data_IF_208763925014
#
_entry.id   IF_208763925014
#
_cell.length_a   1.000
_cell.length_b   1.000
_cell.length_c   1.000
_cell.angle_alpha   90.00
_cell.angle_beta   90.00
_cell.angle_gamma   90.00
#
_symmetry.space_group_name_H-M   'P 1'
#
loop_
_entity.id
_entity.type
_entity.pdbx_description
1 polymer ?
#
# COMPACT_ATOMS: atom_id res chain seq x y z
N UNK A 1 -80.07 39.55 37.52
CA UNK A 1 -79.02 40.05 36.69
C UNK A 1 -78.25 38.40 36.68
N UNK A 2 -77.22 38.61 35.39
CA UNK A 2 -77.60 37.31 34.18
C UNK A 2 -76.08 36.86 34.49
N UNK A 3 -76.20 35.55 33.08
CA UNK A 3 -75.23 35.08 33.22
C UNK A 3 -73.62 35.20 33.11
N UNK A 4 -73.05 34.18 33.32
CA UNK A 4 -71.77 33.48 33.15
C UNK A 4 -71.80 32.02 32.87
N UNK A 5 -71.58 31.35 31.88
CA UNK A 5 -71.14 31.46 30.78
C UNK A 5 -69.57 29.93 30.82
N UNK A 6 -69.98 28.51 30.88
CA UNK A 6 -69.04 28.10 29.79
C UNK A 6 -67.60 27.82 30.04
N UNK A 7 -66.99 26.73 30.59
CA UNK A 7 -65.56 26.27 29.95
C UNK A 7 -65.50 24.74 30.22
N UNK A 8 -65.42 23.82 29.07
CA UNK A 8 -64.66 22.72 29.22
C UNK A 8 -62.95 22.55 29.57
N UNK A 9 -62.86 21.78 30.43
CA UNK A 9 -61.55 21.69 30.99
C UNK A 9 -60.74 20.21 30.26
N UNK A 10 -60.47 20.22 29.00
CA UNK A 10 -60.12 18.87 28.43
C UNK A 10 -58.77 18.80 28.98
N UNK A 11 -58.90 17.59 29.49
CA UNK A 11 -58.02 16.96 29.93
C UNK A 11 -57.09 16.15 28.56
N UNK A 12 -56.14 17.09 28.26
CA UNK A 12 -55.35 16.17 26.68
C UNK A 12 -54.25 15.70 27.49
N UNK A 13 -54.46 14.45 27.24
CA UNK A 13 -53.33 13.45 27.70
C UNK A 13 -52.26 13.75 26.70
N UNK A 14 -50.80 14.20 27.37
CA UNK A 14 -49.62 14.11 26.78
C UNK A 14 -49.40 12.82 27.02
N UNK A 15 -49.01 11.94 25.58
CA UNK A 15 -48.36 10.91 25.30
C UNK A 15 -46.44 11.63 25.13
N UNK A 16 -45.92 10.88 25.95
CA UNK A 16 -44.65 11.02 25.50
C UNK A 16 -44.11 9.88 24.93
N UNK A 17 -43.57 10.31 23.77
CA UNK A 17 -42.70 9.25 22.92
C UNK A 17 -41.27 9.65 22.91
N UNK A 18 -40.78 8.24 23.95
CA UNK A 18 -39.62 8.43 24.13
C UNK A 18 -38.75 7.89 22.47
N UNK A 19 -38.26 8.77 22.29
CA UNK A 19 -37.78 8.76 20.91
C UNK A 19 -36.29 8.13 20.78
N UNK A 20 -35.92 6.33 20.85
CA UNK A 20 -34.54 5.78 20.79
C UNK A 20 -34.31 6.49 19.68
N UNK A 21 -33.28 7.55 19.42
CA UNK A 21 -32.52 7.59 18.20
C UNK A 21 -31.84 6.17 17.93
N UNK A 22 -32.11 5.38 17.17
CA UNK A 22 -31.15 4.33 16.21
C UNK A 22 -30.12 5.27 15.24
N UNK A 23 -28.81 4.90 16.40
CA UNK A 23 -27.44 5.29 14.88
C UNK A 23 -27.54 4.46 14.14
N UNK A 24 -27.58 5.13 12.81
CA UNK A 24 -27.47 4.65 11.45
C UNK A 24 -26.18 5.01 11.31
N UNK A 25 -25.46 4.13 10.49
CA UNK A 25 -24.43 4.05 9.75
C UNK A 25 -23.82 5.38 9.23
N UNK A 26 -22.82 6.36 10.33
CA UNK A 26 -21.92 7.41 10.06
C UNK A 26 -21.98 7.72 8.93
N UNK A 27 -21.76 7.93 7.72
CA UNK A 27 -20.41 8.08 6.53
C UNK A 27 -19.39 8.90 6.87
N UNK A 28 -18.45 8.18 6.54
CA UNK A 28 -16.87 8.43 7.07
C UNK A 28 -16.58 9.91 7.08
N UNK A 29 -15.87 10.93 7.95
CA UNK A 29 -16.42 11.74 8.17
C UNK A 29 -14.75 12.17 7.29
N UNK A 30 -15.17 13.03 6.29
CA UNK A 30 -14.05 13.99 5.23
C UNK A 30 -12.71 14.06 6.10
N UNK A 31 -12.11 13.43 5.71
CA UNK A 31 -10.58 13.96 6.29
C UNK A 31 -9.98 12.97 7.48
N UNK A 32 -10.61 11.78 7.69
CA UNK A 32 -9.69 10.60 8.63
C UNK A 32 -8.68 10.60 7.79
N UNK A 33 -7.42 10.52 8.28
CA UNK A 33 -5.99 9.88 8.15
C UNK A 33 -6.58 8.44 7.90
N UNK A 34 -5.48 8.11 7.09
CA UNK A 34 -5.46 6.37 7.05
C UNK A 34 -4.91 5.57 8.00
N UNK A 35 -6.17 4.56 8.67
CA UNK A 35 -5.46 4.14 9.78
C UNK A 35 -4.43 3.46 9.46
N UNK A 36 -3.28 3.86 9.35
CA UNK A 36 -1.79 2.88 8.85
C UNK A 36 -1.91 1.72 10.04
N UNK A 37 -1.35 0.90 9.74
CA UNK A 37 -1.20 -0.91 10.49
C UNK A 37 0.12 -0.35 11.53
N UNK A 38 0.68 -0.80 12.27
CA UNK A 38 1.90 -0.35 13.31
C UNK A 38 1.95 -2.24 14.17
N UNK A 39 3.54 -1.68 13.49
CA UNK A 39 4.60 -2.65 14.29
C UNK A 39 5.32 -2.52 15.10
N UNK A 40 5.45 -3.86 15.96
CA UNK A 40 5.81 -3.47 17.22
C UNK A 40 7.06 -4.44 17.52
N UNK A 41 7.28 -5.71 16.66
CA UNK A 41 8.17 -6.76 16.62
C UNK A 41 9.61 -6.07 16.37
N UNK A 42 10.96 -7.29 16.42
CA UNK A 42 12.07 -7.29 15.85
C UNK A 42 12.15 -6.29 14.32
N UNK A 43 12.87 -5.26 14.48
CA UNK A 43 13.39 -4.26 13.30
C UNK A 43 13.56 -5.39 11.88
N UNK A 44 13.17 -4.65 10.90
CA UNK A 44 13.45 -5.68 9.30
C UNK A 44 14.90 -4.98 9.46
N UNK A 45 15.90 -5.83 9.38
CA UNK A 45 16.98 -5.06 9.09
C UNK A 45 17.74 -5.54 7.56
N UNK A 46 16.94 -6.51 6.81
CA UNK A 46 17.05 -6.57 5.08
C UNK A 46 15.88 -6.91 4.81
N UNK A 47 15.76 -6.57 3.44
CA UNK A 47 15.06 -7.24 2.50
C UNK A 47 15.38 -8.15 1.60
N UNK A 48 15.16 -9.57 1.13
CA UNK A 48 15.99 -10.26 0.23
C UNK A 48 14.15 -10.74 -0.81
N UNK A 49 14.85 -10.41 -1.52
CA UNK A 49 13.66 -10.73 -3.24
C UNK A 49 14.45 -11.42 -4.10
N UNK A 50 13.70 -13.08 -4.09
CA UNK A 50 14.27 -13.89 -5.47
C UNK A 50 12.89 -13.81 -6.26
N UNK A 51 13.56 -13.11 -7.56
CA UNK A 51 12.97 -12.84 -8.61
C UNK A 51 12.15 -13.83 -9.18
N UNK A 52 12.85 -15.19 -9.73
CA UNK A 52 12.50 -16.63 -10.28
C UNK A 52 11.54 -17.31 -9.13
N UNK A 53 11.71 -17.54 -8.03
CA UNK A 53 10.99 -18.05 -6.66
C UNK A 53 9.39 -17.15 -6.72
N UNK A 54 9.36 -15.47 -7.45
CA UNK A 54 8.14 -14.73 -6.73
C UNK A 54 8.35 -14.49 -5.34
N UNK A 55 9.15 -14.52 -4.34
CA UNK A 55 9.54 -14.79 -2.61
C UNK A 55 9.99 -13.72 -2.37
N UNK A 56 9.52 -12.96 -1.76
CA UNK A 56 10.55 -11.50 -0.99
C UNK A 56 10.04 -12.03 1.11
N UNK A 57 10.94 -11.85 0.99
CA UNK A 57 11.62 -12.37 2.20
C UNK A 57 11.67 -10.78 3.62
N UNK A 58 11.42 -10.44 4.86
CA UNK A 58 11.58 -9.80 5.10
C UNK A 58 11.95 -9.88 6.58
N UNK A 59 13.49 -9.50 7.12
CA UNK A 59 14.65 -10.61 7.78
C UNK A 59 14.77 -9.66 9.08
N UNK A 60 15.11 -10.35 9.98
CA UNK A 60 16.03 -9.80 11.28
C UNK A 60 17.14 -10.52 11.46
N UNK A 61 17.92 -9.97 11.53
CA UNK A 61 19.48 -10.71 11.26
C UNK A 61 19.29 -12.24 10.44
N UNK A 62 19.47 -13.12 10.67
CA UNK A 62 19.46 -14.07 9.84
C UNK A 62 17.49 -14.73 10.23
N UNK A 63 16.87 -14.22 10.77
CA UNK A 63 15.79 -14.52 11.27
C UNK A 63 14.41 -14.32 9.93
N UNK A 64 13.44 -14.99 9.34
CA UNK A 64 12.36 -14.50 8.45
C UNK A 64 11.52 -13.83 9.39
N UNK A 65 10.91 -12.50 9.36
CA UNK A 65 10.04 -12.36 10.44
C UNK A 65 8.64 -12.54 9.31
N UNK A 66 8.55 -12.49 8.05
CA UNK A 66 7.60 -12.28 7.13
C UNK A 66 8.04 -12.43 5.58
N UNK A 67 7.34 -13.41 5.09
CA UNK A 67 7.33 -13.32 3.56
C UNK A 67 5.95 -13.15 2.52
N UNK A 68 6.08 -12.49 1.93
CA UNK A 68 5.27 -12.48 0.58
C UNK A 68 5.46 -13.28 -1.01
N UNK A 69 4.64 -13.30 -1.39
CA UNK A 69 4.12 -13.52 -2.97
C UNK A 69 4.18 -12.34 -3.31
N UNK A 70 4.84 -11.91 -4.73
CA UNK A 70 4.61 -10.88 -5.30
C UNK A 70 4.48 -10.41 -7.58
N UNK A 71 4.03 -9.94 -7.62
CA UNK A 71 4.11 -9.69 -9.07
C UNK A 71 5.51 -8.66 -9.69
N UNK A 72 6.19 -9.15 -11.03
CA UNK A 72 7.16 -8.07 -11.09
C UNK A 72 6.67 -7.30 -12.15
N UNK A 73 7.49 -6.67 -12.74
CA UNK A 73 7.74 -5.99 -13.99
C UNK A 73 7.02 -6.97 -15.23
N UNK A 74 6.37 -6.33 -16.03
CA UNK A 74 6.06 -7.59 -17.48
C UNK A 74 6.83 -8.29 -18.23
N UNK A 75 8.36 -7.91 -18.10
CA UNK A 75 9.02 -8.47 -18.55
C UNK A 75 10.13 -8.85 -17.50
N UNK A 76 9.46 -9.85 -16.73
CA UNK A 76 10.40 -10.67 -15.79
C UNK A 76 11.56 -10.80 -15.70
N UNK A 77 12.47 -11.21 -16.82
CA UNK A 77 13.79 -12.09 -16.46
C UNK A 77 14.78 -11.10 -17.33
N UNK A 78 15.71 -11.32 -16.35
CA UNK A 78 16.84 -10.50 -16.27
C UNK A 78 16.57 -9.12 -15.75
N UNK A 79 17.78 -8.10 -15.78
CA UNK A 79 17.93 -7.05 -14.56
C UNK A 79 17.20 -6.24 -15.80
N UNK A 80 16.71 -4.51 -14.96
CA UNK A 80 15.92 -3.17 -15.38
C UNK A 80 17.39 -3.07 -15.81
N UNK A 81 17.66 -2.38 -16.95
CA UNK A 81 18.57 -1.39 -17.97
C UNK A 81 18.24 -0.40 -18.34
N UNK A 82 16.81 -0.29 -18.79
CA UNK A 82 16.26 1.01 -19.24
C UNK A 82 14.78 1.17 -19.05
N UNK A 83 14.66 2.92 -18.68
CA UNK A 83 13.13 3.53 -18.89
C UNK A 83 12.60 2.71 -20.16
N UNK A 84 11.52 2.22 -19.16
CA UNK A 84 10.11 1.26 -20.37
C UNK A 84 10.68 0.21 -21.25
N UNK A 85 11.54 -0.47 -20.44
CA UNK A 85 11.65 -1.90 -20.58
C UNK A 85 10.76 -3.13 -19.86
N UNK A 86 10.35 -2.44 -19.00
CA UNK A 86 9.38 -3.60 -18.03
C UNK A 86 10.01 -3.98 -17.49
N UNK A 87 11.17 -4.24 -17.18
CA UNK A 87 11.77 -5.15 -16.14
C UNK A 87 11.94 -4.79 -14.34
N UNK A 88 12.52 -5.89 -14.06
CA UNK A 88 12.68 -5.35 -12.24
C UNK A 88 13.89 -5.47 -12.04
N UNK A 89 14.46 -4.37 -11.19
CA UNK A 89 16.09 -4.49 -10.88
C UNK A 89 16.64 -5.69 -10.48
N UNK A 90 18.06 -5.82 -10.35
CA UNK A 90 18.63 -6.93 -9.61
C UNK A 90 19.82 -6.32 -8.97
N UNK A 91 20.48 -6.67 -8.27
CA UNK A 91 21.23 -5.90 -6.98
C UNK A 91 20.71 -5.06 -5.74
N UNK A 92 21.57 -4.89 -5.13
CA UNK A 92 21.80 -3.89 -3.77
C UNK A 92 21.10 -2.51 -4.18
N UNK A 93 19.79 -2.43 -3.25
CA UNK A 93 19.67 -1.17 -3.26
C UNK A 93 18.65 -0.88 -1.92
N UNK A 94 18.14 0.58 -1.27
CA UNK A 94 17.86 0.94 -0.32
C UNK A 94 16.20 1.18 -0.10
N UNK A 95 15.78 0.51 0.39
CA UNK A 95 14.04 1.88 1.24
C UNK A 95 14.83 3.42 1.55
N UNK A 96 14.06 4.15 0.62
CA UNK A 96 14.55 5.26 0.51
C UNK A 96 13.05 6.23 0.51
N UNK A 97 12.23 5.61 0.21
CA UNK A 97 10.51 6.73 -0.07
C UNK A 97 9.83 5.82 1.03
N UNK A 98 8.48 6.43 1.24
CA UNK A 98 7.56 5.97 1.91
C UNK A 98 5.80 6.90 1.16
N UNK A 99 5.35 6.27 0.29
CA UNK A 99 3.88 6.96 0.09
C UNK A 99 2.95 6.17 0.43
N UNK A 100 1.84 7.11 1.47
CA UNK A 100 0.16 6.90 1.67
C UNK A 100 -0.27 7.25 0.55
N UNK A 101 -0.20 7.72 0.04
CA UNK A 101 -1.12 8.19 -1.51
C UNK A 101 -1.32 7.82 -2.45
N UNK A 102 -0.67 6.54 -2.57
CA UNK A 102 -0.13 5.67 -3.87
C UNK A 102 -1.95 5.42 -4.95
N UNK A 103 -1.25 5.57 -5.58
CA UNK A 103 -3.10 4.98 -6.49
C UNK A 103 -3.11 3.16 -6.39
N UNK A 104 -1.94 2.87 -5.71
CA UNK A 104 -1.91 1.36 -5.73
C UNK A 104 -1.60 1.16 -4.52
N UNK A 105 -2.97 1.84 -3.34
CA UNK A 105 -2.96 1.39 -2.08
C UNK A 105 -1.70 2.14 -1.08
N UNK A 106 -0.87 1.64 -1.52
CA UNK A 106 0.38 2.04 -0.55
C UNK A 106 1.48 1.89 -1.69
N UNK A 107 2.83 2.28 -1.32
CA UNK A 107 4.09 2.37 -2.07
C UNK A 107 5.16 2.43 -1.64
N UNK A 108 6.08 1.80 -0.90
CA UNK A 108 7.83 1.88 -0.32
C UNK A 108 8.37 1.91 -1.57
N UNK A 109 9.47 3.03 -1.61
CA UNK A 109 10.30 2.85 -2.33
C UNK A 109 11.81 2.33 -2.55
N UNK A 110 12.60 1.78 -3.87
CA UNK A 110 14.09 1.50 -3.53
C UNK A 110 15.00 2.87 -3.80
N UNK A 111 15.96 2.97 -3.71
CA UNK A 111 16.75 3.71 -3.93
C UNK A 111 17.85 3.12 -5.81
N UNK A 112 16.68 2.76 -6.42
CA UNK A 112 16.98 2.36 -8.14
C UNK A 112 16.58 4.05 -8.65
N UNK A 113 17.69 4.39 -9.76
CA UNK A 113 19.14 3.19 -10.05
C UNK A 113 19.59 3.56 -9.35
N UNK A 114 20.85 2.46 -9.05
CA UNK A 114 22.00 2.75 -8.76
C UNK A 114 23.32 2.97 -9.90
N UNK A 115 24.86 3.67 -9.25
CA UNK A 115 25.12 4.32 -9.91
C UNK A 115 25.57 3.15 -11.19
N UNK A 116 25.43 1.88 -11.20
CA UNK A 116 26.10 0.64 -11.91
C UNK A 116 24.93 0.88 -13.41
N UNK A 117 23.91 1.08 -12.85
CA UNK A 117 22.35 0.60 -13.48
C UNK A 117 22.23 2.17 -14.23
N UNK A 118 22.68 3.74 -13.58
CA UNK A 118 22.71 4.59 -14.69
C UNK A 118 23.68 4.42 -15.45
N UNK A 119 25.36 4.33 -15.24
CA UNK A 119 26.62 3.74 -16.29
C UNK A 119 26.38 3.60 -16.95
N UNK A 120 25.62 2.12 -16.82
CA UNK A 120 25.33 1.04 -18.16
C UNK A 120 23.91 1.62 -19.33
N UNK A 121 23.29 2.52 -18.41
CA UNK A 121 22.23 2.76 -19.41
C UNK A 121 22.72 4.05 -20.68
N UNK A 122 23.49 4.80 -19.53
CA UNK A 122 25.02 5.81 -20.24
C UNK A 122 25.45 5.49 -21.14
N UNK A 123 25.64 4.31 -21.34
CA UNK A 123 26.59 3.44 -22.52
C UNK A 123 26.07 3.51 -23.62
N UNK A 124 24.32 3.65 -23.50
CA UNK A 124 23.52 3.41 -24.93
C UNK A 124 22.98 4.66 -25.35
N UNK A 125 23.56 5.78 -24.37
CA UNK A 125 22.72 7.30 -24.46
C UNK A 125 20.96 7.36 -23.91
N UNK A 126 21.14 6.04 -23.37
CA UNK A 126 19.62 6.14 -22.80
C UNK A 126 19.27 6.30 -21.10
N UNK A 127 18.44 6.41 -20.23
CA UNK A 127 17.79 6.64 -19.34
C UNK A 127 17.73 5.53 -18.31
N UNK A 128 18.64 4.99 -17.11
CA UNK A 128 18.03 3.61 -16.65
C UNK A 128 16.65 3.83 -16.11
N UNK A 129 15.57 4.98 -16.07
CA UNK A 129 14.69 5.11 -15.42
C UNK A 129 14.83 5.51 -13.89
N UNK A 130 13.20 5.29 -13.39
CA UNK A 130 13.56 5.56 -12.02
C UNK A 130 12.38 5.31 -11.13
N UNK A 131 11.79 5.29 -10.37
CA UNK A 131 10.43 4.76 -9.29
C UNK A 131 10.30 3.48 -9.49
N UNK A 132 11.39 2.78 -9.05
CA UNK A 132 11.16 1.39 -8.79
C UNK A 132 10.65 1.23 -7.33
N UNK A 133 9.48 0.50 -6.71
CA UNK A 133 8.54 0.48 -5.85
C UNK A 133 7.98 -0.61 -5.40
N UNK A 134 7.72 -1.05 -4.08
CA UNK A 134 6.92 -2.28 -3.50
C UNK A 134 5.54 -1.51 -3.85
N UNK A 135 4.83 -2.17 -3.76
CA UNK A 135 3.14 -1.27 -3.81
C UNK A 135 2.29 -2.05 -3.99
N UNK A 136 0.83 -1.82 -3.13
CA UNK A 136 -0.10 -2.66 -3.36
C UNK A 136 -1.29 -2.96 -4.75
N UNK A 137 -1.84 -3.67 -4.68
CA UNK A 137 -2.73 -3.69 -6.21
C UNK A 137 -3.28 -2.49 -6.44
N UNK A 138 -4.27 -2.16 -5.68
CA UNK A 138 -5.10 -0.76 -5.63
C UNK A 138 -6.49 -1.83 -6.78
N UNK A 139 -7.19 -0.80 -7.01
CA UNK A 139 -7.97 -1.11 -7.81
C UNK A 139 -7.89 -1.30 -9.06
N UNK A 140 -6.37 -1.44 -10.11
CA UNK A 140 -6.05 -1.35 -11.16
C UNK A 140 -5.27 -2.63 -11.20
N UNK A 141 -4.83 -3.34 -10.38
CA UNK A 141 -3.88 -4.37 -10.01
C UNK A 141 -4.81 -5.22 -9.72
N UNK A 142 -6.36 -4.96 -8.95
CA UNK A 142 -7.29 -6.17 -8.15
C UNK A 142 -7.83 -6.97 -9.51
N UNK A 143 -7.61 -5.63 -10.97
CA UNK A 143 -8.28 -6.41 -12.30
C UNK A 143 -6.79 -7.12 -12.91
N UNK A 144 -5.40 -6.87 -13.06
CA UNK A 144 -5.07 -7.47 -14.19
C UNK A 144 -4.54 -8.18 -13.12
N UNK A 145 -3.73 -8.20 -11.78
CA UNK A 145 -3.13 -9.40 -11.30
C UNK A 145 -3.75 -10.90 -11.34
N UNK A 146 -5.12 -11.21 -11.21
CA UNK A 146 -4.75 -12.54 -11.44
C UNK A 146 -5.08 -13.11 -12.99
N UNK A 147 -5.18 -12.05 -13.98
CA UNK A 147 -4.85 -12.61 -15.13
C UNK A 147 -3.88 -12.27 -15.84
N UNK A 148 -2.45 -11.89 -15.33
CA UNK A 148 -1.49 -11.48 -15.36
C UNK A 148 -0.38 -11.34 -14.17
N UNK A 149 0.03 -12.08 -12.96
CA UNK A 149 0.55 -12.30 -11.80
C UNK A 149 1.95 -10.48 -12.29
N UNK A 150 2.44 -10.74 -13.42
CA UNK A 150 3.49 -9.64 -13.68
C UNK A 150 2.94 -8.36 -14.81
N UNK A 151 1.97 -7.94 -13.79
CA UNK A 151 1.76 -6.77 -14.63
C UNK A 151 2.64 -5.30 -14.72
N UNK A 152 3.32 -5.33 -13.68
CA UNK A 152 3.71 -3.91 -13.61
C UNK A 152 4.62 -3.45 -14.84
N UNK A 153 5.24 -1.84 -14.68
CA UNK A 153 6.15 -1.84 -15.36
C UNK A 153 7.47 -2.02 -14.73
N UNK A 154 7.77 -2.49 -13.63
CA UNK A 154 9.18 -2.79 -13.07
C UNK A 154 9.11 -2.59 -11.84
N UNK A 155 8.27 -2.38 -11.27
CA UNK A 155 7.69 -2.29 -9.69
C UNK A 155 7.30 -3.87 -9.30
N UNK A 156 7.54 -3.85 -7.84
CA UNK A 156 6.88 -5.27 -6.76
C UNK A 156 5.63 -5.03 -6.66
N UNK A 157 4.27 -5.89 -6.84
CA UNK A 157 2.70 -5.74 -6.44
C UNK A 157 2.86 -6.66 -5.62
N UNK A 158 2.28 -6.56 -4.38
CA UNK A 158 1.31 -7.45 -3.29
C UNK A 158 0.50 -7.00 -3.32
N UNK A 159 -0.24 -7.91 -2.27
CA UNK A 159 -1.97 -7.51 -2.13
C UNK A 159 -2.02 -6.34 -0.93
N UNK A 160 -2.99 -5.43 -1.05
CA UNK A 160 -3.13 -3.89 -0.60
C UNK A 160 -3.19 -4.48 1.03
N UNK A 161 -3.37 -5.72 1.53
CA UNK A 161 -2.96 -6.25 2.96
C UNK A 161 -1.67 -6.56 3.53
N UNK A 162 -0.73 -6.94 2.35
CA UNK A 162 0.26 -7.57 2.53
C UNK A 162 1.41 -5.66 2.11
N UNK A 163 0.94 -4.91 2.02
CA UNK A 163 1.67 -3.72 1.64
C UNK A 163 1.79 -3.01 3.19
N UNK A 164 0.59 -2.97 3.78
CA UNK A 164 0.19 -2.24 4.70
C UNK A 164 1.37 -3.14 5.98
N UNK A 165 2.02 -4.20 5.70
CA UNK A 165 2.37 -4.85 6.57
C UNK A 165 4.09 -4.52 6.20
N UNK A 166 4.52 -4.10 5.54
CA UNK A 166 5.46 -4.09 4.31
C UNK A 166 6.03 -2.89 4.63
N UNK A 167 5.22 -1.89 5.11
CA UNK A 167 4.68 -0.09 4.82
C UNK A 167 5.02 -0.02 6.41
N UNK A 168 4.88 -1.16 7.36
CA UNK A 168 4.20 -0.96 8.57
C UNK A 168 5.61 -0.92 9.39
N UNK A 169 6.56 -1.93 8.70
CA UNK A 169 7.71 -2.58 9.21
C UNK A 169 8.86 -2.26 8.52
N UNK A 170 8.76 -1.45 7.65
CA UNK A 170 10.07 -0.99 6.87
C UNK A 170 10.46 0.14 7.52
N UNK A 171 11.86 0.37 7.57
CA UNK A 171 12.14 2.09 7.59
C UNK A 171 13.24 2.54 6.45
N UNK A 172 13.51 3.64 6.35
CA UNK A 172 14.85 4.08 5.81
C UNK A 172 15.61 3.60 6.03
N UNK A 173 16.97 2.96 4.98
CA UNK A 173 17.80 2.71 4.96
C UNK A 173 18.32 0.93 5.08
N UNK A 174 16.57 0.54 5.03
CA UNK A 174 16.87 -0.99 5.23
C UNK A 174 17.40 -1.48 3.63
N UNK A 175 18.79 -2.47 3.60
CA UNK A 175 19.37 -2.39 2.45
C UNK A 175 18.44 -3.67 2.20
N UNK A 176 17.89 -3.67 0.42
CA UNK A 176 16.90 -4.57 -0.39
C UNK A 176 17.66 -6.03 -1.23
N UNK A 177 18.39 -6.47 -1.19
CA UNK A 177 19.24 -7.18 -2.31
C UNK A 177 17.64 -8.22 -2.84
N UNK A 178 18.06 -7.79 -4.55
CA UNK A 178 17.03 -8.29 -5.37
C UNK A 178 18.09 -9.14 -6.19
N UNK A 179 17.97 -10.22 -6.21
CA UNK A 179 18.25 -11.57 -6.81
C UNK A 179 17.45 -12.34 -7.91
N UNK A 180 18.42 -12.72 -9.02
CA UNK A 180 17.20 -13.69 -10.33
C UNK A 180 16.31 -14.25 -9.91
#
# INVERSE_FOLDING_TARGET
MPNFSRRHASLALLAVLAACGKSGPTAPARGAMPQFKRYSGPPVTQVVVQKAERRMFLLNGQTVLRSYNFGLGNQPVGPKQFEGDGKTPEGLYYIDRFNPRSRYHLSVGISYPNERDVAYAAQFGRSAGSDIMFHGRGPEGNVFAPKNRDWTAGCLALTDQEIEDVYAMLQPGVPVMLYP
#
